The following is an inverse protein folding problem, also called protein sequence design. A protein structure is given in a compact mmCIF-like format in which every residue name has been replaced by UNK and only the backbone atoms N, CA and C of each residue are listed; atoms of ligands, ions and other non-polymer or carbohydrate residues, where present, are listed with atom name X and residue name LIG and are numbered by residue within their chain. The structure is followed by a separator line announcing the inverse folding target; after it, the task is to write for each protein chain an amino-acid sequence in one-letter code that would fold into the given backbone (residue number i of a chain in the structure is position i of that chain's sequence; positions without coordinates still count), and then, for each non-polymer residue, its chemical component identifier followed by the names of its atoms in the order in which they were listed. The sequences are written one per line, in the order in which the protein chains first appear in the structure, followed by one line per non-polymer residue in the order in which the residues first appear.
data_IF_444432517473
#
_entry.id   IF_444432517473
#
_cell.length_a   1.000
_cell.length_b   1.000
_cell.length_c   1.000
_cell.angle_alpha   90.00
_cell.angle_beta   90.00
_cell.angle_gamma   90.00
#
_symmetry.space_group_name_H-M   'P 1'
#
loop_
_entity.id
_entity.type
_entity.pdbx_description
1 polymer ?
#
# COMPACT_ATOMS: atom_id res chain seq x y z
N UNK A 1 17.13 -15.88 -10.24
CA UNK A 1 17.10 -15.80 -8.52
C UNK A 1 17.77 -14.92 -8.11
N UNK A 2 18.62 -13.98 -8.82
CA UNK A 2 19.48 -13.19 -8.14
C UNK A 2 18.87 -11.68 -8.12
N UNK A 3 17.99 -11.64 -9.43
CA UNK A 3 17.60 -10.66 -10.12
C UNK A 3 16.82 -10.16 -8.68
N UNK A 4 15.53 -10.58 -8.03
CA UNK A 4 14.87 -10.47 -6.70
C UNK A 4 15.25 -9.55 -5.68
N UNK A 5 16.83 -9.89 -4.99
CA UNK A 5 17.22 -9.06 -4.14
C UNK A 5 17.52 -7.75 -4.92
N UNK A 6 18.20 -7.36 -5.67
CA UNK A 6 18.56 -6.30 -6.67
C UNK A 6 17.77 -5.47 -6.52
N UNK A 7 16.55 -6.06 -7.06
CA UNK A 7 14.99 -4.55 -7.25
C UNK A 7 15.20 -4.48 -6.07
N UNK A 8 14.60 -5.61 -5.12
CA UNK A 8 14.30 -4.58 -3.53
C UNK A 8 14.72 -3.70 -3.13
N UNK A 9 16.22 -3.75 -2.67
CA UNK A 9 17.27 -3.21 -2.31
C UNK A 9 17.69 -1.60 -3.21
N UNK A 10 17.37 -1.84 -4.36
CA UNK A 10 17.21 -0.87 -5.68
C UNK A 10 15.87 0.49 -4.66
N UNK A 11 15.02 -0.07 -5.01
CA UNK A 11 14.24 0.42 -4.11
C UNK A 11 14.07 1.03 -3.21
N UNK A 12 14.46 0.38 -2.10
CA UNK A 12 14.83 1.39 -1.01
C UNK A 12 15.88 2.23 -0.90
N UNK A 13 16.86 1.77 -1.78
CA UNK A 13 17.94 3.11 -1.99
C UNK A 13 17.68 4.18 -2.73
N UNK A 14 16.50 4.07 -3.67
CA UNK A 14 16.07 5.38 -4.15
C UNK A 14 15.12 5.90 -3.98
N UNK A 15 13.85 5.23 -2.71
CA UNK A 15 13.73 5.83 -1.53
C UNK A 15 14.08 6.49 -0.52
N UNK A 16 15.72 5.86 -0.36
CA UNK A 16 16.08 7.06 0.52
C UNK A 16 16.69 8.22 -0.02
N UNK A 17 16.76 8.13 -1.17
CA UNK A 17 17.35 9.47 -2.03
C UNK A 17 16.34 10.72 -2.44
N UNK A 18 15.09 9.89 -2.57
CA UNK A 18 14.18 11.04 -2.60
C UNK A 18 13.42 12.19 -1.47
N UNK A 19 13.64 11.49 -0.73
CA UNK A 19 13.55 12.54 0.80
C UNK A 19 14.63 13.36 0.70
N UNK A 20 15.49 13.82 0.23
CA UNK A 20 16.41 14.77 -0.33
C UNK A 20 16.33 15.49 -1.59
N UNK A 21 15.46 15.15 -2.52
CA UNK A 21 15.27 14.96 -3.70
C UNK A 21 14.22 16.25 -4.09
N UNK A 22 14.50 17.64 -4.66
CA UNK A 22 13.72 18.92 -5.20
C UNK A 22 13.01 18.80 -5.46
N UNK A 23 12.09 19.44 -5.14
CA UNK A 23 10.26 19.77 -5.67
C UNK A 23 10.63 19.54 -7.69
N UNK A 24 11.79 19.52 -8.35
CA UNK A 24 11.65 19.63 -10.01
C UNK A 24 12.17 17.90 -9.88
N UNK A 25 12.78 17.19 -9.08
CA UNK A 25 13.10 15.63 -9.24
C UNK A 25 10.98 15.12 -9.20
N UNK A 26 11.04 15.60 -8.17
CA UNK A 26 9.34 15.11 -8.12
C UNK A 26 8.45 15.09 -9.31
N UNK A 27 8.67 16.36 -9.56
CA UNK A 27 7.50 16.89 -10.60
C UNK A 27 7.98 15.56 -12.10
N UNK A 28 9.56 15.48 -12.28
CA UNK A 28 9.86 14.35 -13.36
C UNK A 28 9.38 13.01 -13.04
N UNK A 29 9.04 12.25 -12.38
CA UNK A 29 8.12 11.69 -11.24
C UNK A 29 7.22 11.43 -11.84
N UNK A 30 6.04 12.58 -11.40
CA UNK A 30 5.00 12.90 -11.55
C UNK A 30 4.82 12.63 -13.44
N UNK A 31 5.44 13.18 -14.37
CA UNK A 31 5.45 13.57 -15.39
C UNK A 31 5.94 12.07 -16.51
N UNK A 32 6.80 11.10 -15.75
CA UNK A 32 6.94 9.97 -16.00
C UNK A 32 5.50 9.03 -15.74
N UNK A 33 4.64 9.15 -14.42
CA UNK A 33 3.39 8.27 -14.24
C UNK A 33 2.65 9.02 -15.30
N UNK A 34 2.58 10.03 -15.57
CA UNK A 34 1.59 10.48 -16.48
C UNK A 34 1.72 9.61 -17.54
N UNK A 35 2.94 9.57 -18.44
CA UNK A 35 3.36 8.96 -19.22
C UNK A 35 2.57 7.03 -19.20
N UNK A 36 3.19 6.84 -18.31
CA UNK A 36 3.13 5.31 -18.04
C UNK A 36 1.52 5.20 -18.20
N UNK A 37 0.89 6.20 -17.38
CA UNK A 37 -0.75 5.71 -17.27
C UNK A 37 -1.00 6.02 -18.84
N UNK A 38 -1.22 6.84 -19.69
CA UNK A 38 -0.83 6.44 -21.29
C UNK A 38 -1.07 5.78 -21.65
N UNK A 39 -0.04 5.09 -21.63
CA UNK A 39 0.58 3.68 -22.46
C UNK A 39 -0.56 2.46 -21.51
N UNK A 40 -0.49 2.12 -19.83
CA UNK A 40 -0.89 1.31 -19.43
C UNK A 40 -2.64 1.37 -19.70
N UNK A 41 -3.01 2.46 -19.59
CA UNK A 41 -4.33 2.60 -19.18
C UNK A 41 -5.52 1.76 -21.17
N UNK A 42 -4.87 2.22 -21.66
CA UNK A 42 -5.20 1.87 -23.13
C UNK A 42 -4.78 0.53 -23.20
N UNK A 43 -3.85 -0.11 -22.75
CA UNK A 43 -3.27 -1.75 -22.90
C UNK A 43 -4.00 -2.16 -21.59
N UNK A 44 -4.72 -2.01 -20.86
CA UNK A 44 -5.51 -2.80 -19.91
C UNK A 44 -6.92 -2.91 -20.24
N UNK A 45 -7.35 -2.23 -20.67
CA UNK A 45 -8.72 -1.88 -21.32
C UNK A 45 -9.19 -2.53 -22.88
N UNK A 46 -7.94 -2.59 -23.11
CA UNK A 46 -7.97 -3.67 -24.44
C UNK A 46 -8.01 -5.38 -23.87
N UNK A 47 -7.91 -5.40 -22.62
CA UNK A 47 -7.66 -6.89 -22.09
C UNK A 47 -8.63 -6.83 -21.58
N UNK A 48 -9.96 -6.10 -21.57
CA UNK A 48 -11.17 -6.19 -20.70
C UNK A 48 -10.65 -6.28 -19.06
N UNK A 49 -9.41 -5.52 -18.60
CA UNK A 49 -9.41 -5.40 -17.18
C UNK A 49 -8.87 -4.25 -16.44
N UNK A 50 -10.58 -4.52 -15.45
CA UNK A 50 -10.47 -3.39 -14.22
C UNK A 50 -9.50 -2.92 -13.67
N UNK A 51 -9.35 -1.47 -13.52
CA UNK A 51 -8.32 -1.31 -12.61
C UNK A 51 -7.90 -0.10 -12.12
N UNK A 52 -7.30 0.36 -10.84
CA UNK A 52 -7.06 1.56 -10.40
C UNK A 52 -6.50 1.51 -9.86
N UNK A 53 -5.80 3.30 -9.71
CA UNK A 53 -4.69 3.55 -9.16
C UNK A 53 -4.63 3.53 -7.96
N UNK A 54 -3.57 3.23 -6.71
CA UNK A 54 -4.28 3.37 -5.30
C UNK A 54 -2.62 4.44 -5.06
N UNK A 55 -2.33 4.85 -3.65
CA UNK A 55 -1.34 5.54 -2.69
C UNK A 55 -1.12 6.45 -4.24
N UNK A 56 0.40 6.70 -3.98
CA UNK A 56 1.30 7.84 -4.12
C UNK A 56 0.54 8.97 -5.38
N UNK A 57 0.42 8.44 -6.34
CA UNK A 57 -0.22 8.67 -7.68
C UNK A 57 -1.76 9.14 -7.22
N UNK A 58 -2.19 8.45 -6.37
CA UNK A 58 -3.71 9.11 -6.48
C UNK A 58 -3.91 9.78 -5.82
N UNK A 59 -3.28 9.92 -4.33
CA UNK A 59 -3.08 10.75 -3.68
C UNK A 59 -2.25 12.25 -3.57
N UNK A 60 -1.42 12.00 -4.44
CA UNK A 60 -0.90 13.54 -4.56
C UNK A 60 -1.91 14.14 -5.33
N UNK A 61 -2.97 13.93 -5.82
CA UNK A 61 -4.14 14.95 -6.57
C UNK A 61 -5.26 14.69 -5.72
N UNK A 62 -4.99 14.24 -4.38
CA UNK A 62 -6.46 14.19 -3.87
C UNK A 62 -6.11 14.84 -2.69
N UNK A 63 -4.65 15.03 -2.19
CA UNK A 63 -4.62 15.51 -0.66
C UNK A 63 -3.57 16.40 -0.92
N UNK A 64 -3.00 17.11 -1.98
CA UNK A 64 -2.05 18.13 -1.94
C UNK A 64 -2.21 19.25 -2.89
N UNK A 65 -2.19 20.60 -2.98
CA UNK A 65 -2.62 21.70 -3.94
C UNK A 65 -1.41 21.94 -4.86
N UNK A 66 -0.49 20.97 -4.58
CA UNK A 66 0.48 21.10 -6.12
C UNK A 66 0.56 18.90 -6.00
N UNK A 67 0.65 18.35 -7.29
CA UNK A 67 1.28 17.55 -6.78
C UNK A 67 2.54 16.95 -6.56
N UNK A 68 3.21 18.01 -6.97
CA UNK A 68 4.77 17.86 -6.82
C UNK A 68 5.29 17.84 -5.16
N UNK A 69 4.00 18.27 -4.52
CA UNK A 69 4.64 18.12 -2.97
C UNK A 69 4.70 16.90 -2.12
N UNK A 70 4.38 15.83 -3.29
CA UNK A 70 4.19 14.54 -3.00
C UNK A 70 4.81 13.52 -3.37
N UNK A 71 6.42 13.08 -3.23
CA UNK A 71 7.42 12.33 -3.52
C UNK A 71 6.79 11.01 -3.85
N UNK A 72 7.33 10.29 -5.04
CA UNK A 72 7.09 8.89 -5.27
C UNK A 72 8.30 8.29 -5.90
N UNK A 73 8.01 7.22 -5.80
CA UNK A 73 8.81 6.73 -7.07
C UNK A 73 8.25 5.18 -7.75
N UNK A 74 7.36 5.23 -8.07
CA UNK A 74 6.49 4.30 -8.62
C UNK A 74 4.93 4.39 -8.93
N UNK A 75 4.53 3.69 -9.72
CA UNK A 75 2.74 3.58 -9.93
C UNK A 75 2.34 2.21 -10.00
N UNK A 76 1.30 2.21 -8.39
CA UNK A 76 0.65 1.75 -7.35
C UNK A 76 -0.52 1.72 -8.24
N UNK A 77 -0.72 -0.49 -9.08
CA UNK A 77 -2.26 -0.51 -9.21
C UNK A 77 -2.70 -1.46 -9.34
N UNK A 78 -3.78 -1.51 -8.88
CA UNK A 78 -4.38 -2.94 -8.64
C UNK A 78 -5.46 -3.12 -9.51
N UNK A 79 -5.38 -4.64 -9.80
CA UNK A 79 -6.50 -5.26 -10.25
C UNK A 79 -6.87 -6.59 -10.12
N UNK A 80 -8.27 -7.12 -10.07
CA UNK A 80 -8.47 -8.32 -9.79
C UNK A 80 -7.33 -9.43 -9.82
N UNK A 81 -7.59 -10.46 -8.75
CA UNK A 81 -6.89 -11.85 -9.31
C UNK A 81 -7.05 -12.52 -9.88
N UNK A 82 -8.20 -13.14 -10.74
CA UNK A 82 -8.44 -13.34 -11.89
C UNK A 82 -8.25 -12.83 -13.42
N UNK A 83 -8.15 -10.97 -12.95
CA UNK A 83 -7.36 -10.53 -14.47
C UNK A 83 -5.69 -10.87 -14.13
N UNK A 84 -5.12 -11.28 -13.49
CA UNK A 84 -3.48 -11.62 -13.50
C UNK A 84 -3.00 -11.45 -14.52
N UNK A 85 -3.27 -12.93 -15.56
CA UNK A 85 -2.96 -12.91 -16.66
C UNK A 85 -2.70 -12.17 -18.08
N UNK A 86 -4.53 -11.41 -17.99
CA UNK A 86 -4.73 -10.96 -19.30
C UNK A 86 -3.80 -9.48 -18.85
N UNK A 87 -4.13 -8.70 -17.38
CA UNK A 87 -2.95 -7.58 -17.00
C UNK A 87 -1.53 -8.04 -17.59
N UNK A 88 -1.24 -8.76 -17.40
CA UNK A 88 0.40 -9.79 -17.68
C UNK A 88 0.92 -9.63 -19.60
N UNK A 89 -0.70 -10.63 -20.51
CA UNK A 89 -0.71 -9.82 -21.34
C UNK A 89 -0.83 -8.44 -21.94
N UNK A 90 -1.64 -7.54 -21.16
CA UNK A 90 -1.76 -6.47 -21.91
C UNK A 90 0.19 -5.37 -21.35
N UNK A 91 0.33 -5.65 -20.65
CA UNK A 91 1.95 -5.28 -20.10
C UNK A 91 2.56 -5.62 -21.49
N UNK A 92 2.93 -7.15 -21.78
CA UNK A 92 3.44 -7.11 -22.81
C UNK A 92 3.23 -6.58 -24.09
N UNK A 93 2.07 -6.16 -24.14
CA UNK A 93 1.58 -5.81 -25.82
C UNK A 93 1.94 -4.32 -25.85
N UNK A 94 1.69 -3.27 -24.45
CA UNK A 94 2.49 -2.12 -24.15
C UNK A 94 4.03 -1.99 -24.49
N UNK A 95 4.93 -2.76 -24.95
CA UNK A 95 5.97 -3.08 -24.83
C UNK A 95 6.47 -2.58 -23.42
N UNK A 96 5.82 -3.02 -22.53
CA UNK A 96 6.59 -3.04 -21.08
C UNK A 96 7.42 -4.15 -20.60
N UNK A 97 8.36 -3.62 -20.25
CA UNK A 97 9.46 -4.84 -19.61
C UNK A 97 9.32 -5.27 -18.28
N UNK A 98 8.57 -6.19 -18.05
CA UNK A 98 8.82 -6.96 -16.91
C UNK A 98 10.05 -7.41 -16.03
N UNK A 99 9.73 -6.78 -14.85
CA UNK A 99 11.36 -6.91 -14.34
C UNK A 99 10.88 -7.68 -13.02
N UNK A 100 9.94 -7.99 -12.47
CA UNK A 100 9.18 -8.91 -11.59
C UNK A 100 8.33 -9.75 -11.90
N UNK A 101 8.15 -11.04 -11.11
CA UNK A 101 7.27 -11.12 -11.08
C UNK A 101 6.91 -12.80 -10.17
N UNK A 102 5.28 -12.32 -9.61
CA UNK A 102 5.77 -13.24 -8.32
C UNK A 102 3.85 -14.03 -8.38
N UNK A 103 3.80 -14.49 -9.11
CA UNK A 103 2.39 -15.24 -9.34
C UNK A 103 1.46 -15.93 -8.43
N UNK A 104 2.20 -16.59 -7.28
CA UNK A 104 2.20 -16.60 -6.15
C UNK A 104 1.55 -15.89 -4.99
N UNK A 105 1.97 -14.39 -4.98
CA UNK A 105 1.53 -13.09 -4.40
C UNK A 105 0.17 -12.42 -5.71
N UNK A 106 0.40 -12.73 -6.72
CA UNK A 106 -0.51 -11.81 -7.81
C UNK A 106 0.50 -10.62 -7.75
N UNK A 107 1.54 -10.07 -7.72
CA UNK A 107 2.31 -9.08 -8.15
C UNK A 107 2.74 -8.95 -9.73
N UNK A 108 3.10 -8.38 -10.46
CA UNK A 108 3.92 -8.01 -11.87
C UNK A 108 4.33 -6.41 -11.47
N UNK A 109 5.99 -6.59 -11.43
CA UNK A 109 6.34 -5.23 -11.57
C UNK A 109 7.21 -4.97 -13.32
N UNK A 110 6.34 -4.00 -14.08
CA UNK A 110 7.13 -3.70 -14.70
C UNK A 110 7.74 -2.04 -15.21
N UNK A 111 8.91 -2.26 -15.64
CA UNK A 111 9.07 -0.41 -16.95
C UNK A 111 8.45 -0.42 -18.11
N UNK A 112 7.75 0.55 -17.60
CA UNK A 112 6.90 1.38 -18.58
C UNK A 112 7.50 2.68 -18.96
N UNK A 113 8.32 2.94 -19.82
CA UNK A 113 9.10 4.18 -20.26
C UNK A 113 10.05 4.63 -19.59
N UNK A 114 10.57 3.80 -18.60
CA UNK A 114 11.67 4.50 -17.28
C UNK A 114 11.02 4.18 -16.10
N UNK A 115 9.80 4.01 -16.10
CA UNK A 115 8.61 4.01 -14.96
C UNK A 115 8.22 2.89 -14.37
N UNK A 116 8.68 2.42 -13.20
CA UNK A 116 8.43 1.34 -12.35
C UNK A 116 6.69 1.21 -11.80
N UNK A 117 6.05 0.52 -12.55
CA UNK A 117 4.95 -0.03 -12.56
C UNK A 117 4.31 -1.08 -11.38
N UNK A 118 4.23 -1.01 -10.48
CA UNK A 118 3.39 -1.93 -9.21
C UNK A 118 2.77 -2.37 -9.85
N UNK A 119 1.45 -3.57 -10.57
CA UNK A 119 0.78 -4.51 -10.74
C UNK A 119 0.22 -5.41 -9.55
N UNK A 120 -0.39 -4.87 -8.25
CA UNK A 120 -0.85 -6.00 -7.91
C UNK A 120 -2.49 -6.53 -7.35
N UNK A 121 -2.40 -7.74 -7.25
CA UNK A 121 -4.11 -8.09 -6.59
C UNK A 121 -4.57 -7.91 -5.58
N UNK A 122 -3.54 -7.35 -4.43
CA UNK A 122 -4.14 -7.26 -3.35
C UNK A 122 -3.56 -5.68 -2.87
N UNK A 123 -4.52 -5.57 -1.35
CA UNK A 123 -4.39 -3.95 -1.26
C UNK A 123 -3.51 -4.05 -0.03
N UNK A 124 -3.17 -4.72 0.68
CA UNK A 124 -1.83 -4.84 1.19
C UNK A 124 -1.14 -6.37 1.03
N UNK A 125 -0.35 -6.37 2.03
CA UNK A 125 0.32 -7.82 2.75
C UNK A 125 -0.76 -8.37 2.90
N UNK A 126 -0.65 -9.53 1.87
CA UNK A 126 -1.41 -11.12 2.29
C UNK A 126 -1.71 -11.52 3.49
N UNK A 127 -3.25 -11.46 3.88
CA UNK A 127 -3.10 -12.14 5.50
C UNK A 127 -3.41 -11.28 6.13
N UNK A 128 -3.01 -9.65 5.95
CA UNK A 128 -3.42 -8.85 7.00
C UNK A 128 -4.62 -7.92 7.01
N UNK A 129 -5.24 -8.23 6.06
CA UNK A 129 -7.06 -7.69 6.02
C UNK A 129 -7.53 -8.55 4.45
N UNK A 130 -9.34 -8.49 4.68
CA UNK A 130 -10.02 -9.15 4.08
C UNK A 130 -10.42 -8.48 2.95
N UNK A 131 -9.70 -6.91 3.06
CA UNK A 131 -10.71 -6.04 1.98
C UNK A 131 -9.97 -6.70 0.40
N UNK A 132 -10.97 -6.78 -0.41
CA UNK A 132 -10.74 -7.04 -1.54
C UNK A 132 -10.55 -6.34 -2.90
N UNK A 133 -9.64 -6.03 -4.15
CA UNK A 133 -9.75 -5.27 -4.60
C UNK A 133 -10.98 -5.02 -5.70
N UNK A 134 -11.71 -6.20 -5.92
CA UNK A 134 -12.98 -6.36 -6.65
C UNK A 134 -14.13 -5.58 -5.87
N UNK A 135 -13.74 -5.39 -4.03
CA UNK A 135 -14.65 -4.47 -3.69
C UNK A 135 -14.96 -3.52 -3.83
N UNK A 136 -13.14 -2.52 -3.79
CA UNK A 136 -12.85 -1.75 -3.57
C UNK A 136 -13.07 -0.95 -5.20
N UNK A 137 -12.71 -1.73 -6.11
CA UNK A 137 -13.29 -1.35 -7.37
C UNK A 137 -14.52 -1.07 -7.59
N UNK A 138 -15.46 -1.90 -7.63
CA UNK A 138 -16.61 -1.47 -7.23
C UNK A 138 -17.38 -0.53 -6.45
N UNK A 139 -16.40 0.31 -5.61
CA UNK A 139 -17.02 1.28 -4.72
C UNK A 139 -15.71 2.29 -5.41
N UNK A 140 -14.86 2.10 -6.80
CA UNK A 140 -14.11 2.91 -6.89
C UNK A 140 -14.50 4.47 -7.56
N UNK A 141 -14.25 5.58 -7.45
CA UNK A 141 -14.57 6.57 -8.18
C UNK A 141 -13.66 7.18 -9.63
N UNK A 142 -13.99 7.58 -10.14
CA UNK A 142 -13.41 8.16 -11.65
C UNK A 142 -12.62 9.75 -10.81
N UNK A 143 -11.05 10.03 -11.26
CA UNK A 143 -10.20 10.84 -11.30
C UNK A 143 -9.38 11.16 -11.77
N UNK A 144 -9.78 12.64 -12.22
CA UNK A 144 -8.89 13.48 -13.45
C UNK A 144 -7.86 13.91 -13.01
N UNK A 145 -6.40 13.15 -13.52
CA UNK A 145 -4.94 13.21 -12.66
C UNK A 145 -3.99 13.90 -13.85
N UNK A 146 -3.15 14.59 -13.70
CA UNK A 146 -2.00 14.73 -14.76
C UNK A 146 -2.87 15.42 -15.52
N UNK A 147 -3.25 16.86 -15.99
CA UNK A 147 -3.80 17.42 -16.43
C UNK A 147 -4.83 16.73 -17.87
N UNK A 148 -5.54 15.74 -17.22
CA UNK A 148 -6.84 15.19 -17.89
C UNK A 148 -7.05 13.59 -17.98
N UNK A 149 -6.22 12.80 -17.62
CA UNK A 149 -6.15 11.87 -17.35
C UNK A 149 -6.89 11.09 -16.42
N UNK A 150 -7.95 10.34 -17.64
CA UNK A 150 -8.69 9.76 -16.08
C UNK A 150 -8.42 8.11 -15.61
N UNK A 151 -8.53 8.09 -14.19
CA UNK A 151 -8.10 6.81 -13.97
C UNK A 151 -8.89 6.30 -13.02
N UNK A 152 -9.46 5.85 -11.98
CA UNK A 152 -9.94 5.27 -11.11
C UNK A 152 -9.42 5.24 -9.87
N UNK A 153 -9.89 5.54 -9.15
CA UNK A 153 -9.10 5.02 -7.55
C UNK A 153 -10.16 5.24 -6.34
N UNK A 154 -9.77 4.30 -5.49
CA UNK A 154 -10.35 4.13 -4.30
C UNK A 154 -11.52 5.76 -3.77
N UNK A 155 -12.58 5.06 -3.30
CA UNK A 155 -12.99 5.75 -2.42
C UNK A 155 -12.49 6.46 -1.25
N UNK A 156 -12.62 7.62 -0.74
CA UNK A 156 -11.97 8.04 0.79
C UNK A 156 -11.86 7.27 1.78
N UNK A 157 -12.83 6.13 1.64
CA UNK A 157 -12.80 5.49 2.75
C UNK A 157 -11.83 4.06 2.82
N UNK A 158 -11.93 3.52 1.63
CA UNK A 158 -11.16 2.74 0.99
C UNK A 158 -9.97 2.71 0.98
N UNK A 159 -9.76 3.79 0.27
CA UNK A 159 -8.17 4.67 0.47
C UNK A 159 -7.54 4.92 1.85
N UNK A 160 -8.18 5.07 2.67
CA UNK A 160 -7.87 5.11 4.49
C UNK A 160 -7.58 3.89 4.67
N UNK A 161 -8.42 3.03 4.53
CA UNK A 161 -8.07 1.80 5.00
C UNK A 161 -6.94 1.05 4.42
N UNK A 162 -6.90 1.26 2.80
CA UNK A 162 -5.33 0.54 2.44
C UNK A 162 -4.33 1.79 3.14
N UNK A 163 -4.37 3.01 3.77
CA UNK A 163 -3.32 3.66 4.09
C UNK A 163 -3.51 2.97 5.63
N UNK A 164 -3.59 3.06 6.09
CA UNK A 164 -4.00 2.19 7.51
C UNK A 164 -3.59 0.79 7.11
N UNK A 165 -3.47 -0.09 6.54
CA UNK A 165 -2.77 -1.52 6.31
C UNK A 165 -1.77 -1.12 6.29
N UNK A 166 -1.16 -0.47 5.34
CA UNK A 166 0.13 -0.20 5.45
C UNK A 166 1.12 0.30 6.39
N UNK A 167 0.93 1.79 6.98
CA UNK A 167 1.11 2.21 8.05
C UNK A 167 1.56 1.26 8.84
N UNK A 168 0.56 0.57 9.51
CA UNK A 168 1.03 -0.85 9.95
C UNK A 168 1.73 -1.82 10.00
N UNK A 169 1.69 -1.97 8.59
CA UNK A 169 2.74 -2.89 8.29
C UNK A 169 3.77 -2.67 7.97
N UNK A 170 4.14 -1.05 7.79
CA UNK A 170 5.62 -0.62 7.46
C UNK A 170 6.37 -0.22 9.28
N UNK A 171 5.28 0.14 9.90
CA UNK A 171 5.14 0.22 11.36
C UNK A 171 5.60 1.77 11.17
N UNK A 172 4.85 2.52 12.14
CA UNK A 172 4.44 3.74 12.51
C UNK A 172 5.47 4.75 12.21
N UNK A 173 6.41 4.44 13.12
CA UNK A 173 7.45 5.09 13.29
C UNK A 173 8.64 4.85 12.17
N UNK A 174 8.93 3.95 11.62
CA UNK A 174 9.67 3.69 10.24
C UNK A 174 9.06 4.02 8.56
N UNK A 175 7.72 4.38 8.80
CA UNK A 175 7.12 4.83 8.04
C UNK A 175 7.56 6.03 6.91
N UNK A 176 7.26 6.43 6.01
CA UNK A 176 8.34 7.36 5.33
C UNK A 176 6.97 8.31 5.33
N UNK A 177 7.70 9.84 5.65
CA UNK A 177 6.97 10.88 6.06
C UNK A 177 5.86 11.42 5.68
N UNK A 178 5.86 11.25 4.32
CA UNK A 178 4.55 11.09 3.16
C UNK A 178 3.41 10.33 3.77
N UNK A 179 3.76 9.06 4.21
CA UNK A 179 2.89 7.73 4.15
C UNK A 179 2.08 8.17 5.33
N UNK A 180 3.38 8.39 6.73
CA UNK A 180 2.61 9.41 7.84
C UNK A 180 1.53 10.21 7.46
N UNK A 181 1.55 11.27 6.74
CA UNK A 181 1.28 12.52 6.45
C UNK A 181 0.01 12.09 5.58
N UNK A 182 -0.11 11.15 4.73
CA UNK A 182 -1.29 10.65 4.35
C UNK A 182 -2.54 10.02 4.81
N UNK A 183 -1.72 9.51 5.61
CA UNK A 183 -2.55 8.35 6.22
C UNK A 183 -3.11 9.64 7.62
N UNK A 184 -2.40 10.43 8.28
CA UNK A 184 -3.19 11.57 8.99
C UNK A 184 -4.51 12.34 8.16
N UNK A 185 -4.00 12.63 6.94
CA UNK A 185 -4.71 13.56 6.66
C UNK A 185 -6.09 13.33 5.41
N UNK A 186 -6.11 12.01 5.10
CA UNK A 186 -7.28 11.12 4.47
C UNK A 186 -8.31 11.03 5.12
N UNK A 187 -8.41 11.28 6.84
CA UNK A 187 -10.11 11.42 7.42
C UNK A 187 -10.23 12.65 7.49
N UNK A 188 -9.51 13.70 7.17
CA UNK A 188 -10.21 14.98 7.41
C UNK A 188 -10.68 15.51 5.92
N UNK A 189 -10.53 14.76 5.02
CA UNK A 189 -11.40 15.19 3.64
C UNK A 189 -12.64 15.14 3.80
N UNK A 190 -13.33 16.12 2.90
CA UNK A 190 -14.68 16.63 3.22
C UNK A 190 -15.95 14.69 2.82
N UNK A 191 -15.51 14.31 2.06
CA UNK A 191 -16.13 12.74 1.68
C UNK A 191 -16.02 11.82 2.85
N UNK A 192 -14.54 12.00 3.78
CA UNK A 192 -14.70 10.70 4.67
C UNK A 192 -15.43 10.74 5.70
N UNK A 193 -16.39 9.37 5.66
CA UNK A 193 -17.43 9.23 6.60
C UNK A 193 -16.60 7.95 7.82
N UNK A 194 -16.51 8.34 8.99
CA UNK A 194 -16.09 7.45 10.10
C UNK A 194 -16.42 6.21 10.55
N UNK A 195 -18.09 6.43 10.50
CA UNK A 195 -19.43 5.53 10.42
C UNK A 195 -19.02 4.33 9.53
N UNK A 196 -18.92 5.03 8.06
CA UNK A 196 -18.66 3.96 7.14
C UNK A 196 -17.02 3.39 7.07
N UNK A 197 -16.08 3.75 7.67
CA UNK A 197 -15.12 3.55 7.76
C UNK A 197 -14.77 2.25 8.69
N UNK A 198 -15.47 2.67 10.23
CA UNK A 198 -15.53 1.63 11.09
C UNK A 198 -16.15 0.34 10.56
N UNK A 199 -17.52 0.25 9.95
CA UNK A 199 -18.34 -0.87 9.61
C UNK A 199 -17.06 -1.49 8.68
N UNK A 200 -16.45 -1.24 7.40
CA UNK A 200 -15.78 -1.73 6.26
C UNK A 200 -14.55 -2.17 7.17
N UNK A 201 -13.75 -1.74 8.03
CA UNK A 201 -12.69 -2.03 8.91
C UNK A 201 -13.21 -3.38 9.78
N UNK A 202 -14.20 -3.69 10.13
CA UNK A 202 -15.08 -4.69 10.67
C UNK A 202 -14.97 -6.04 9.72
N UNK A 203 -15.63 -5.46 8.37
CA UNK A 203 -16.01 -6.57 7.10
C UNK A 203 -14.53 -7.09 6.70
N UNK A 204 -13.54 -6.38 6.54
CA UNK A 204 -12.29 -6.43 6.20
C UNK A 204 -11.19 -6.87 7.32
N UNK A 205 -12.04 -7.37 8.62
CA UNK A 205 -11.21 -8.21 9.63
C UNK A 205 -9.89 -7.06 10.18
N UNK A 206 -9.73 -6.24 9.99
CA UNK A 206 -9.23 -4.69 10.48
C UNK A 206 -9.67 -3.70 11.36
N UNK A 207 -10.57 -4.31 12.27
CA UNK A 207 -10.28 -3.24 13.54
C UNK A 207 -9.57 -3.00 14.68
N UNK A 208 -8.18 -3.52 14.90
CA UNK A 208 -7.18 -3.58 15.87
C UNK A 208 -6.22 -2.50 14.77
N UNK A 209 -5.87 -2.96 13.42
CA UNK A 209 -5.34 -1.97 12.99
C UNK A 209 -5.91 -0.32 12.56
N UNK A 210 -7.53 -0.72 12.66
CA UNK A 210 -7.96 0.72 12.45
C UNK A 210 -7.61 1.71 13.64
N UNK A 211 -7.67 0.66 14.68
CA UNK A 211 -7.77 1.39 16.50
C UNK A 211 -6.18 2.19 16.36
N UNK A 212 -5.33 0.98 16.10
CA UNK A 212 -3.77 1.72 15.80
C UNK A 212 -3.47 3.03 15.61
N UNK A 213 -4.55 3.01 14.29
CA UNK A 213 -4.01 4.05 13.50
C UNK A 213 -4.70 5.57 14.15
N UNK A 214 -6.11 5.26 14.51
CA UNK A 214 -7.19 6.25 15.08
C UNK A 214 -5.95 6.89 16.22
N UNK A 215 -5.89 6.03 17.07
CA UNK A 215 -5.00 6.49 18.43
C UNK A 215 -4.05 6.75 18.47
N UNK A 216 -3.25 6.41 17.29
CA UNK A 216 -1.76 7.86 16.69
C UNK A 216 -2.33 9.01 16.08
N UNK A 217 -3.56 9.40 15.64
CA UNK A 217 -3.84 10.29 14.98
C UNK A 217 -5.58 11.15 15.74
N UNK A 218 -5.26 10.30 16.58
CA UNK A 218 -6.73 11.08 17.56
C UNK A 218 -6.72 12.18 18.11
N UNK A 219 -5.13 12.58 18.23
CA UNK A 219 -4.79 14.40 19.07
C UNK A 219 -4.90 14.98 17.53
N UNK A 220 -4.46 14.82 16.01
CA UNK A 220 -4.09 15.40 15.08
C UNK A 220 -5.32 15.63 13.80
N UNK A 221 -6.05 14.56 13.99
CA UNK A 221 -7.30 14.41 12.77
C UNK A 221 -8.78 14.06 13.60
N UNK A 222 -9.63 15.05 13.41
CA UNK A 222 -11.14 15.16 14.04
C UNK A 222 -11.70 13.48 13.37
N UNK A 223 -11.37 13.36 12.01
CA UNK A 223 -11.88 11.80 11.67
C UNK A 223 -11.50 11.23 12.26
N UNK A 224 -10.00 10.94 12.26
CA UNK A 224 -9.20 9.67 13.24
C UNK A 224 -9.83 9.90 14.77
N UNK A 225 -10.44 11.15 15.11
CA UNK A 225 -11.14 10.89 16.65
C UNK A 225 -12.05 10.25 16.36
N UNK A 226 -13.19 10.63 15.69
CA UNK A 226 -14.57 10.35 15.21
C UNK A 226 -14.63 8.40 14.85
N UNK A 227 -13.57 7.97 14.67
CA UNK A 227 -13.24 6.52 14.24
C UNK A 227 -12.51 6.05 15.70
N UNK A 228 -11.93 6.71 16.12
CA UNK A 228 -11.43 6.38 17.55
C UNK A 228 -12.26 6.11 18.49
N UNK A 229 -13.21 7.04 18.96
CA UNK A 229 -15.00 6.84 19.53
C UNK A 229 -15.77 5.84 19.44
N UNK A 230 -15.95 5.92 17.81
CA UNK A 230 -17.09 4.66 17.45
C UNK A 230 -16.45 3.43 17.76
N UNK A 231 -15.19 2.92 17.45
CA UNK A 231 -14.61 1.72 17.85
C UNK A 231 -14.88 1.29 19.21
N UNK A 232 -15.68 2.59 20.30
CA UNK A 232 -15.70 1.82 21.87
C UNK A 232 -13.84 1.70 22.36
N UNK A 233 -14.16 0.58 23.24
CA UNK A 233 -12.89 -0.05 24.34
C UNK A 233 -12.20 -0.70 23.54
N UNK A 234 -12.26 -0.98 21.59
CA UNK A 234 -10.87 -1.50 21.12
C UNK A 234 -11.07 -2.91 21.46
N UNK A 235 -10.84 -4.03 20.05
CA UNK A 235 -10.53 -4.98 20.16
C UNK A 235 -8.89 -5.63 20.51
N UNK A 236 -8.62 -6.82 21.50
CA UNK A 236 -6.92 -6.83 21.19
C UNK A 236 -6.34 -5.82 21.85
N UNK A 237 -6.22 -5.35 23.36
CA UNK A 237 -5.41 -3.98 23.56
C UNK A 237 -4.34 -4.97 23.95
N UNK A 238 -3.80 -5.76 24.61
CA UNK A 238 -2.89 -6.56 24.47
C UNK A 238 -1.72 -7.04 23.28
N UNK A 239 -2.36 -6.86 22.25
CA UNK A 239 -1.97 -6.96 21.04
C UNK A 239 -1.75 -5.43 20.42
N UNK A 240 -2.34 -4.74 20.59
CA UNK A 240 -1.76 -3.02 20.92
C UNK A 240 -0.81 -2.64 21.04
N UNK A 241 -0.49 -2.89 22.58
CA UNK A 241 0.79 -3.23 23.49
C UNK A 241 1.82 -3.51 22.68
N UNK A 242 1.63 -5.05 22.49
CA UNK A 242 2.96 -5.87 22.10
C UNK A 242 3.50 -4.89 21.05
N UNK A 243 2.62 -4.28 19.67
CA UNK A 243 3.00 -4.27 18.45
C UNK A 243 3.39 -2.49 18.78
N UNK A 244 3.04 -1.68 19.55
CA UNK A 244 4.00 -0.57 19.76
C UNK A 244 5.65 -0.50 20.53
N UNK A 245 4.94 -1.33 21.32
CA UNK A 245 6.16 -1.95 22.01
C UNK A 245 7.32 -2.07 21.30
N UNK A 246 7.48 -3.03 20.57
CA UNK A 246 8.28 -4.06 19.21
C UNK A 246 8.10 -2.49 17.94
N UNK A 247 7.75 -2.23 17.69
CA UNK A 247 7.91 -1.18 16.66
C UNK A 247 8.68 0.05 16.90
N UNK A 248 8.50 0.49 18.35
CA UNK A 248 9.20 1.57 19.30
C UNK A 248 10.66 1.12 19.60
N UNK A 249 10.95 0.26 20.11
CA UNK A 249 11.56 -0.37 20.84
C UNK A 249 13.16 -1.47 20.09
N UNK A 250 12.38 -1.71 19.19
CA UNK A 250 12.93 -3.32 18.46
C UNK A 250 12.76 -3.13 17.11
N UNK A 251 12.15 -1.91 16.43
CA UNK A 251 11.68 -1.97 14.94
C UNK A 251 12.30 -2.84 13.96
N UNK A 252 13.31 -2.90 13.42
CA UNK A 252 13.91 -4.14 13.00
C UNK A 252 14.02 -5.55 13.33
N UNK A 253 13.98 -5.61 14.24
CA UNK A 253 13.10 -7.11 14.88
C UNK A 253 12.35 -7.90 14.06
N UNK A 254 12.62 -8.73 13.74
CA UNK A 254 11.91 -10.12 13.78
C UNK A 254 10.35 -9.97 13.76
N UNK A 255 10.49 -9.95 14.90
CA UNK A 255 9.53 -9.62 16.45
C UNK A 255 8.26 -8.68 15.66
N UNK A 256 8.58 -7.41 15.32
CA UNK A 256 8.35 -6.27 15.25
C UNK A 256 7.56 -6.55 13.34
N UNK A 257 8.69 -7.22 12.71
CA UNK A 257 7.98 -7.53 11.09
C UNK A 257 6.91 -8.44 11.15
N UNK A 258 6.68 -9.62 11.93
CA UNK A 258 5.64 -10.46 12.10
C UNK A 258 4.73 -9.72 12.69
N UNK A 259 4.71 -8.78 13.87
CA UNK A 259 3.63 -8.07 14.16
C UNK A 259 2.84 -6.96 13.75
N UNK A 260 3.39 -6.26 12.58
CA UNK A 260 2.91 -5.97 11.25
C UNK A 260 2.38 -6.58 10.41
N UNK A 261 2.36 -8.19 10.61
CA UNK A 261 1.81 -9.15 9.60
C UNK A 261 0.58 -10.20 10.07
N UNK A 262 0.89 -10.27 11.83
CA UNK A 262 -0.54 -11.09 12.58
C UNK A 262 -1.70 -10.11 13.15
N UNK A 263 -1.18 -9.06 12.61
CA UNK A 263 -1.99 -7.55 13.51
C UNK A 263 -3.73 -8.20 13.40
N UNK A 264 -4.21 -8.85 12.27
CA UNK A 264 -5.62 -8.83 11.27
C UNK A 264 -6.19 -9.59 12.91
N UNK A 265 -7.27 -9.43 12.68
CA UNK A 265 -8.46 -9.98 14.02
C UNK A 265 -9.24 -11.29 13.20
N UNK A 266 -8.88 -11.60 12.04
CA UNK A 266 -8.98 -13.36 12.05
C UNK A 266 -7.97 -14.29 12.22
N UNK A 267 -8.36 -15.16 12.63
CA UNK A 267 -7.57 -16.11 13.36
C UNK A 267 -6.84 -17.17 12.42
N UNK A 268 -7.72 -17.86 10.96
CA UNK A 268 -7.13 -18.45 10.26
C UNK A 268 -5.95 -17.27 9.44
N UNK A 269 -6.09 -15.82 9.38
CA UNK A 269 -5.23 -15.17 8.60
C UNK A 269 -3.88 -14.77 9.22
N UNK A 270 -4.12 -15.01 10.85
CA UNK A 270 -2.82 -14.73 11.36
C UNK A 270 -2.27 -15.76 11.89
N UNK A 271 -2.77 -16.81 11.38
CA UNK A 271 -2.16 -18.63 11.36
C UNK A 271 -1.07 -18.84 9.89
N UNK A 272 -1.95 -18.31 9.11
CA UNK A 272 -1.32 -18.59 7.67
C UNK A 272 -0.32 -17.19 7.39
N UNK A 273 -0.27 -16.28 8.12
CA UNK A 273 1.16 -15.08 7.91
C UNK A 273 1.90 -15.24 8.66
N UNK A 274 2.09 -16.25 10.01
CA UNK A 274 3.43 -16.86 10.60
C UNK A 274 3.42 -17.57 10.09
N UNK A 275 3.16 -18.57 9.28
CA UNK A 275 3.37 -19.66 8.85
C UNK A 275 4.41 -19.58 7.34
N UNK A 276 3.59 -18.51 6.45
CA UNK A 276 4.45 -17.70 5.34
C UNK A 276 5.89 -17.04 5.73
N UNK A 277 5.79 -16.54 7.23
CA UNK A 277 6.81 -15.63 7.66
C UNK A 277 7.73 -16.52 8.29
N UNK A 278 6.86 -17.74 9.40
CA UNK A 278 8.42 -18.45 9.47
C UNK A 278 9.10 -19.45 8.14
N UNK A 279 8.45 -20.45 7.32
CA UNK A 279 8.61 -20.39 6.02
C UNK A 279 9.90 -19.63 5.54
N UNK A 280 9.61 -17.32 5.16
CA UNK A 280 10.32 -17.24 4.80
C UNK A 280 11.80 -16.96 5.54
N UNK A 281 12.05 -17.06 6.70
CA UNK A 281 13.11 -16.95 7.38
C UNK A 281 13.65 -17.73 7.60
N UNK A 282 13.13 -19.34 7.18
CA UNK A 282 13.97 -20.47 6.88
C UNK A 282 14.64 -20.84 6.19
N UNK A 283 13.69 -20.36 4.83
CA UNK A 283 14.50 -20.23 3.40
C UNK A 283 15.12 -18.81 3.16
N UNK A 284 15.26 -17.64 3.90
CA UNK A 284 15.97 -16.77 3.36
C UNK A 284 17.08 -16.13 4.34
N UNK A 285 16.54 -17.01 6.07
CA UNK A 285 17.28 -16.26 7.22
C UNK A 285 18.94 -16.49 7.08
N UNK A 286 19.06 -17.76 6.75
CA UNK A 286 20.47 -18.42 6.50
C UNK A 286 21.31 -17.72 6.03
N UNK A 287 21.09 -16.90 5.41
CA UNK A 287 21.97 -15.99 4.08
C UNK A 287 22.26 -14.81 4.66
N UNK A 288 21.54 -14.38 5.64
CA UNK A 288 21.71 -13.32 6.21
C UNK A 288 22.73 -13.60 7.64
N UNK A 289 22.65 -14.67 8.47
CA UNK A 289 23.58 -15.25 8.91
C UNK A 289 25.11 -15.70 8.87
N UNK A 290 25.49 -16.24 7.80
CA UNK A 290 26.23 -16.60 7.17
C UNK A 290 27.47 -15.87 6.65
N UNK A 291 26.39 -13.96 6.94
CA UNK A 291 27.86 -13.59 6.46
C UNK A 291 27.63 -12.76 8.21
N UNK A 292 28.33 -13.02 8.75
CA UNK A 292 29.61 -12.76 10.05
C UNK A 292 30.67 -11.33 8.98
N UNK A 293 30.80 -10.48 9.93
CA UNK A 293 31.55 -9.00 9.69
C UNK A 293 33.04 -10.29 9.67
#
# INVERSE_FOLDING_TARGET
MRATQGAFAAQEELVVNLNTSGTRDTWLVHLRIAKALEILAPALAAENVPWMVVKGAALAHLLYSDPADRPLADLDVRIRPEDYQRARQALARASATLTYEAPSYGNLVADVRGQMVDLETTLSARFVTRLSVADVLARSRELSVYGGIRVRVPDTVDHALILAANLVKDKITQAAAWSYRDTRVIADQPDFDAAVFVARAFDARMPTIARIVAETFDAESAGWRAVNQRLGPGPRRRTIQAYRWLSETHPTSLAARLMGRIVTDDAGDRARALAIAGYWELVHGRKRWGRRP
#
